data_IF_462551857934
#
_entry.id   IF_462551857934
#
_cell.length_a   1.000
_cell.length_b   1.000
_cell.length_c   1.000
_cell.angle_alpha   90.00
_cell.angle_beta   90.00
_cell.angle_gamma   90.00
#
_symmetry.space_group_name_H-M   'P 1'
#
loop_
_entity.id
_entity.type
_entity.pdbx_description
1 polymer ?
#
# COMPACT_ATOMS: atom_id res chain seq x y z
N UNK A 1 7.45 25.51 3.07
CA UNK A 1 5.90 26.02 2.05
C UNK A 1 4.71 25.42 3.17
N UNK A 2 4.00 26.46 2.82
CA UNK A 2 2.64 26.03 3.85
C UNK A 2 1.50 25.27 2.65
N UNK A 3 0.67 24.36 3.29
CA UNK A 3 -0.49 24.15 2.18
C UNK A 3 -1.95 25.35 2.50
N UNK A 4 -2.70 25.25 1.49
CA UNK A 4 -3.84 25.85 1.70
C UNK A 4 -4.53 25.46 3.21
N UNK A 5 -4.12 24.91 3.92
CA UNK A 5 -5.11 24.33 5.19
C UNK A 5 -4.53 24.95 6.10
N UNK A 6 -2.85 26.02 5.56
CA UNK A 6 -1.91 26.52 6.54
C UNK A 6 -1.05 25.70 7.28
N UNK A 7 -1.39 23.89 7.04
CA UNK A 7 0.25 23.13 7.44
C UNK A 7 1.18 23.18 6.53
N UNK A 8 1.93 22.75 7.06
CA UNK A 8 2.89 22.31 6.14
C UNK A 8 2.91 21.33 5.32
N UNK A 9 3.84 21.38 3.97
CA UNK A 9 3.45 20.29 3.17
C UNK A 9 3.95 18.91 3.34
N UNK A 10 5.22 19.01 3.82
CA UNK A 10 5.73 17.83 4.50
C UNK A 10 5.21 17.48 4.80
N UNK A 11 4.43 17.72 6.06
CA UNK A 11 3.24 17.14 7.34
C UNK A 11 2.28 16.42 6.69
N UNK A 12 1.60 17.55 5.27
CA UNK A 12 0.31 16.97 4.63
C UNK A 12 0.84 15.58 3.86
N UNK A 13 1.86 15.51 3.36
CA UNK A 13 2.60 14.53 2.30
C UNK A 13 3.04 13.03 3.62
N UNK A 14 3.51 13.21 4.71
CA UNK A 14 3.52 12.52 5.45
C UNK A 14 2.42 11.45 6.03
N UNK A 15 1.22 12.77 6.65
CA UNK A 15 -0.05 12.17 6.54
C UNK A 15 -0.66 11.35 5.84
N UNK A 16 -0.32 11.33 4.45
CA UNK A 16 -1.11 10.62 3.16
C UNK A 16 -0.35 9.16 3.11
N UNK A 17 1.17 9.35 3.51
CA UNK A 17 2.05 7.78 3.57
C UNK A 17 1.42 7.18 5.24
N UNK A 18 1.35 7.83 5.71
CA UNK A 18 0.67 7.06 7.34
C UNK A 18 -0.37 6.86 7.21
N UNK A 19 -1.37 7.78 6.45
CA UNK A 19 -2.97 6.91 6.44
C UNK A 19 -3.26 5.28 6.07
N UNK A 20 -2.16 5.63 4.70
CA UNK A 20 -2.18 4.65 3.61
C UNK A 20 -0.92 2.82 4.81
N UNK A 21 -0.73 3.26 5.83
CA UNK A 21 0.02 2.37 7.27
C UNK A 21 -1.22 2.08 8.08
N UNK A 22 -1.70 3.02 8.71
CA UNK A 22 -2.56 2.89 9.93
C UNK A 22 -3.77 2.73 9.46
N UNK A 23 -4.82 3.03 8.74
CA UNK A 23 -6.24 3.08 8.55
C UNK A 23 -6.83 2.21 7.01
N UNK A 24 -6.08 2.10 6.24
CA UNK A 24 -6.00 1.45 5.17
C UNK A 24 -6.58 2.58 4.19
N UNK A 25 -7.38 2.08 3.11
CA UNK A 25 -7.50 2.99 1.96
C UNK A 25 -8.35 4.46 2.08
N UNK A 26 -9.58 4.42 2.95
CA UNK A 26 -10.49 4.85 3.06
C UNK A 26 -9.92 6.88 3.10
N UNK A 27 -9.17 6.66 4.48
CA UNK A 27 -8.27 7.87 4.78
C UNK A 27 -7.02 8.76 3.98
N UNK A 28 -6.89 7.62 3.47
CA UNK A 28 -5.16 7.50 2.02
C UNK A 28 -6.34 8.83 1.15
N UNK A 29 -7.79 7.63 0.34
CA UNK A 29 -7.94 8.69 -0.63
C UNK A 29 -8.66 9.82 -0.25
N UNK A 30 -9.16 10.00 0.97
CA UNK A 30 -10.04 11.26 1.12
C UNK A 30 -8.62 12.57 1.37
N UNK A 31 -7.67 12.23 2.05
CA UNK A 31 -6.27 13.12 2.04
C UNK A 31 -5.58 13.34 0.49
N UNK A 32 -5.49 12.15 -0.25
CA UNK A 32 -4.96 12.31 -1.81
C UNK A 32 -5.78 13.09 -2.52
N UNK A 33 -7.35 12.55 -2.32
CA UNK A 33 -7.93 13.39 -3.22
C UNK A 33 -8.10 15.27 -2.85
N UNK A 34 -8.54 15.07 -1.61
CA UNK A 34 -8.28 16.37 -0.89
C UNK A 34 -6.75 17.35 -1.87
N UNK A 35 -6.25 16.74 -1.77
CA UNK A 35 -4.71 17.11 -2.30
C UNK A 35 -4.96 17.69 -3.62
N UNK A 36 -5.23 16.52 -4.44
CA UNK A 36 -5.36 16.76 -5.94
C UNK A 36 -5.93 17.98 -6.15
N UNK A 37 -7.43 17.76 -5.49
CA UNK A 37 -8.31 18.98 -5.14
C UNK A 37 -8.00 20.30 -5.39
N UNK A 38 -7.33 20.13 -4.31
CA UNK A 38 -7.43 21.67 -3.59
C UNK A 38 -5.89 21.69 -3.70
N UNK A 39 -4.58 21.69 -3.12
CA UNK A 39 -3.09 21.82 -3.35
C UNK A 39 -2.86 21.96 -5.31
N UNK A 40 -2.42 23.49 -4.96
CA UNK A 40 -1.28 23.75 -6.54
C UNK A 40 0.58 22.96 -6.58
N UNK A 41 0.79 22.66 -5.36
CA UNK A 41 1.75 22.29 -4.88
C UNK A 41 1.93 20.93 -5.69
N UNK A 42 3.07 21.23 -7.15
CA UNK A 42 3.56 19.39 -7.56
C UNK A 42 4.26 18.67 -6.75
N UNK A 43 5.14 18.87 -5.74
CA UNK A 43 5.77 17.99 -5.41
C UNK A 43 4.75 17.12 -4.19
N UNK A 44 3.66 18.30 -3.29
CA UNK A 44 2.61 17.32 -2.65
C UNK A 44 1.69 16.73 -3.46
N UNK A 45 1.34 16.83 -4.82
CA UNK A 45 0.30 16.46 -5.40
C UNK A 45 1.11 14.70 -5.78
N UNK A 46 2.15 14.79 -6.34
CA UNK A 46 2.95 13.55 -6.83
C UNK A 46 2.84 13.25 -5.76
N UNK A 47 3.53 13.27 -4.22
CA UNK A 47 3.85 12.90 -2.99
C UNK A 47 2.42 11.66 -2.58
N UNK A 48 1.39 12.82 -3.19
CA UNK A 48 -0.08 11.88 -2.47
C UNK A 48 -0.48 10.78 -3.80
N UNK A 49 -0.17 10.90 -4.76
CA UNK A 49 -0.29 9.70 -5.90
C UNK A 49 0.66 8.23 -5.42
N UNK A 50 1.51 9.01 -5.52
CA UNK A 50 2.85 8.23 -4.86
C UNK A 50 2.11 7.58 -3.89
N UNK A 51 2.18 8.21 -2.67
CA UNK A 51 1.26 7.35 -1.13
C UNK A 51 0.43 6.34 -1.94
N UNK A 52 -0.60 6.57 -2.72
CA UNK A 52 -1.90 5.68 -3.47
C UNK A 52 -1.32 4.32 -4.29
N UNK A 53 -0.19 4.52 -5.07
CA UNK A 53 0.45 3.65 -6.06
C UNK A 53 1.56 2.37 -5.22
N UNK A 54 2.24 2.88 -4.00
CA UNK A 54 2.44 1.95 -3.18
C UNK A 54 1.64 1.39 -2.87
N UNK A 55 0.88 1.88 -1.90
CA UNK A 55 -0.22 1.39 -0.91
C UNK A 55 -1.00 0.08 -1.88
N UNK A 56 -1.34 0.21 -3.14
CA UNK A 56 -1.62 -0.37 -4.32
C UNK A 56 -1.00 -1.56 -4.70
N UNK A 57 0.35 -1.17 -4.93
CA UNK A 57 1.46 -2.17 -5.57
C UNK A 57 1.08 -3.01 -4.57
N UNK A 58 1.27 -2.94 -3.13
CA UNK A 58 1.76 -4.33 -1.78
C UNK A 58 0.05 -4.68 -2.04
N UNK A 59 -0.69 -3.84 -2.22
CA UNK A 59 -2.15 -4.90 -1.80
C UNK A 59 -2.56 -5.99 -3.18
N UNK A 60 -2.28 -5.74 -4.29
CA UNK A 60 -1.83 -5.97 -5.46
C UNK A 60 -0.66 -7.85 -5.00
N UNK A 61 0.92 -7.14 -4.76
CA UNK A 61 1.34 -8.02 -4.38
C UNK A 61 0.42 -9.49 -3.78
N UNK A 62 0.02 -8.98 -2.21
CA UNK A 62 -0.67 -9.25 -1.52
C UNK A 62 -1.81 -10.51 -1.57
N UNK A 63 -2.36 -9.40 -2.33
CA UNK A 63 -3.88 -10.26 -3.33
C UNK A 63 -3.49 -11.80 -4.24
N UNK A 64 -2.50 -11.45 -4.78
CA UNK A 64 -1.83 -12.63 -5.94
C UNK A 64 -1.48 -13.27 -4.94
N UNK A 65 -0.77 -13.76 -3.59
CA UNK A 65 -0.24 -14.42 -2.99
C UNK A 65 -1.24 -15.33 -2.66
N UNK A 66 -2.56 -14.37 -1.84
CA UNK A 66 -3.40 -15.04 -1.43
C UNK A 66 -4.20 -15.68 -2.16
N UNK A 67 -4.08 -15.83 -3.36
CA UNK A 67 -4.45 -17.00 -4.59
C UNK A 67 -4.40 -18.19 -3.70
N UNK A 68 -2.93 -18.32 -3.45
CA UNK A 68 -2.65 -20.26 -3.22
C UNK A 68 -3.18 -20.66 -2.01
N UNK A 69 -3.83 -19.66 -0.63
CA UNK A 69 -4.41 -20.17 0.47
C UNK A 69 -5.78 -20.11 -0.02
N UNK A 70 -5.82 -19.56 -0.71
CA UNK A 70 -7.66 -19.33 -1.14
C UNK A 70 -8.04 -20.97 -1.76
N UNK A 71 -7.50 -21.33 -3.27
CA UNK A 71 -7.41 -22.59 -3.68
C UNK A 71 -7.29 -24.07 -2.98
N UNK A 72 -5.93 -23.42 -1.96
CA UNK A 72 -5.95 -25.21 -0.79
C UNK A 72 -6.86 -24.87 -0.03
N UNK A 73 -7.51 -23.54 0.50
CA UNK A 73 -8.98 -24.19 1.42
C UNK A 73 -10.07 -24.41 0.32
N UNK A 74 -10.20 -23.98 -0.63
CA UNK A 74 -11.47 -24.36 -1.68
C UNK A 74 -11.12 -25.93 -2.14
N UNK A 75 -10.18 -26.59 -2.25
CA UNK A 75 -9.88 -28.17 -2.44
C UNK A 75 -10.07 -28.83 -1.13
N UNK A 76 -9.57 -28.23 0.08
CA UNK A 76 -10.16 -28.55 1.52
C UNK A 76 -11.56 -28.82 1.50
N UNK A 77 -12.49 -27.80 1.68
CA UNK A 77 -14.14 -27.68 2.01
C UNK A 77 -14.33 -28.57 0.79
N UNK A 78 -13.74 -28.33 -0.44
CA UNK A 78 -14.63 -29.78 -1.89
C UNK A 78 -14.23 -31.11 -1.41
N UNK A 79 -12.73 -32.18 -0.57
CA UNK A 79 -12.60 -33.05 0.11
C UNK A 79 -13.81 -32.77 0.65
N UNK A 80 -14.10 -32.16 1.43
CA UNK A 80 -14.60 -32.60 3.05
C UNK A 80 -15.99 -33.26 2.42
N UNK A 81 -16.47 -33.15 0.84
CA UNK A 81 -17.68 -33.15 0.76
C UNK A 81 -17.97 -34.94 0.47
N UNK A 82 -16.47 -34.86 -0.42
CA UNK A 82 -16.32 -36.31 -0.98
C UNK A 82 -15.22 -37.20 -0.08
N UNK A 83 -15.24 -37.05 1.06
CA UNK A 83 -14.34 -37.75 1.67
C UNK A 83 -13.87 -37.99 2.88
N UNK A 84 -13.82 -38.78 3.35
CA UNK A 84 -13.80 -38.60 5.14
C UNK A 84 -12.49 -38.50 5.87
N UNK A 85 -11.22 -38.49 4.54
CA UNK A 85 -9.83 -38.29 4.92
C UNK A 85 -9.45 -36.61 4.04
N UNK A 86 -9.84 -35.79 4.65
CA UNK A 86 -10.26 -34.58 3.81
C UNK A 86 -8.74 -33.88 3.62
N UNK A 87 -7.83 -33.33 2.24
CA UNK A 87 -6.93 -32.91 1.58
C UNK A 87 -6.71 -31.44 2.78
N UNK A 88 -5.35 -31.80 2.93
CA UNK A 88 -4.82 -30.65 3.90
C UNK A 88 -3.03 -30.59 4.01
N UNK A 89 -2.67 -29.41 3.51
CA UNK A 89 -1.46 -29.00 3.69
C UNK A 89 -0.99 -27.86 4.04
N UNK A 90 -0.92 -28.08 5.22
CA UNK A 90 -0.77 -26.93 6.74
C UNK A 90 0.63 -26.30 6.31
N UNK A 91 1.83 -27.60 5.98
CA UNK A 91 3.22 -26.56 5.69
C UNK A 91 3.48 -25.29 4.64
N UNK A 92 2.43 -25.81 3.71
CA UNK A 92 2.07 -24.87 2.38
C UNK A 92 1.71 -23.34 3.09
N UNK A 93 0.41 -23.57 4.00
CA UNK A 93 -0.17 -22.46 3.92
C UNK A 93 0.50 -21.92 5.16
N UNK A 94 1.57 -22.75 6.11
CA UNK A 94 2.37 -21.53 7.12
C UNK A 94 3.79 -21.00 6.27
N UNK A 95 3.78 -21.40 5.08
CA UNK A 95 4.96 -20.78 4.46
C UNK A 95 4.51 -19.83 4.03
N UNK A 96 3.50 -19.82 3.15
CA UNK A 96 2.67 -18.70 2.36
C UNK A 96 2.26 -17.05 3.63
N UNK A 97 1.46 -17.91 5.12
CA UNK A 97 1.34 -17.28 5.73
C UNK A 97 2.82 -16.10 6.00
N UNK A 98 4.17 -17.05 6.30
CA UNK A 98 5.24 -16.50 6.68
C UNK A 98 6.11 -14.86 5.56
N UNK A 99 5.16 -15.48 4.45
CA UNK A 99 6.01 -14.77 3.24
C UNK A 99 4.85 -12.97 3.15
N UNK A 100 3.26 -13.77 3.57
CA UNK A 100 2.42 -12.58 3.60
C UNK A 100 2.71 -11.15 4.91
N UNK A 101 3.29 -12.05 5.73
CA UNK A 101 3.99 -11.40 7.23
C UNK A 101 5.34 -10.30 6.45
N UNK A 102 6.05 -11.12 5.97
CA UNK A 102 7.42 -10.02 5.58
C UNK A 102 7.20 -9.07 4.32
N UNK A 103 6.35 -9.52 3.35
CA UNK A 103 5.34 -8.66 2.84
C UNK A 103 4.99 -7.18 3.30
N UNK A 104 4.30 -7.78 4.35
CA UNK A 104 3.42 -6.95 5.17
C UNK A 104 4.54 -5.53 6.08
N UNK A 105 5.61 -6.50 6.96
CA UNK A 105 6.69 -5.15 7.37
C UNK A 105 7.55 -4.29 6.37
N UNK A 106 7.53 -4.80 5.12
CA UNK A 106 9.07 -4.54 4.06
C UNK A 106 7.33 -2.98 3.53
N UNK A 107 6.08 -3.25 3.70
CA UNK A 107 5.17 -2.13 3.14
C UNK A 107 5.56 -1.23 4.21
N UNK A 108 5.60 -1.94 5.52
CA UNK A 108 5.52 -0.87 6.55
C UNK A 108 6.61 -0.11 6.96
N UNK A 109 8.05 -0.85 7.00
CA UNK A 109 8.88 0.14 6.93
C UNK A 109 9.21 1.00 5.33
N UNK A 110 8.36 0.80 4.07
CA UNK A 110 8.69 1.62 3.10
C UNK A 110 7.88 2.67 3.33
N UNK A 111 6.48 3.03 3.80
CA UNK A 111 5.40 3.83 4.47
C UNK A 111 6.15 4.70 5.11
N UNK A 112 6.82 4.10 6.77
CA UNK A 112 7.12 4.73 7.14
C UNK A 112 8.23 6.02 6.87
N UNK A 113 9.73 4.46 6.32
CA UNK A 113 10.26 5.62 5.94
C UNK A 113 10.69 7.41 5.19
N UNK A 114 9.03 6.71 4.22
CA UNK A 114 8.51 7.46 3.02
C UNK A 114 8.26 8.65 4.17
N UNK A 115 7.07 8.44 5.03
CA UNK A 115 6.43 9.29 6.18
C UNK A 115 7.28 10.44 6.49
N UNK A 116 8.47 9.86 7.14
CA UNK A 116 9.68 10.51 8.19
C UNK A 116 10.56 11.87 6.76
N UNK A 117 10.48 11.05 5.80
CA UNK A 117 11.17 11.73 4.69
C UNK A 117 10.59 13.10 3.86
N UNK A 118 9.12 12.51 3.98
CA UNK A 118 8.23 13.35 3.25
C UNK A 118 8.43 14.64 4.33
N UNK A 119 8.00 14.55 5.86
CA UNK A 119 8.46 15.89 6.84
C UNK A 119 9.35 16.89 6.39
N UNK A 120 10.43 16.09 5.77
CA UNK A 120 11.70 17.40 5.23
C UNK A 120 11.37 17.64 4.08
N UNK A 121 10.03 17.31 2.99
CA UNK A 121 10.41 17.25 1.34
C UNK A 121 11.29 16.20 0.82
N UNK A 122 11.78 15.38 1.62
CA UNK A 122 12.37 14.68 1.15
C UNK A 122 11.78 12.92 0.36
N UNK A 123 12.47 12.56 -0.63
CA UNK A 123 12.26 11.56 -1.44
C UNK A 123 12.28 10.45 -1.01
N UNK A 124 12.12 8.62 -1.02
CA UNK A 124 12.52 7.63 -1.09
C UNK A 124 12.50 7.40 -2.96
N UNK A 125 13.37 7.44 -3.78
CA UNK A 125 13.57 6.66 -4.85
C UNK A 125 12.63 5.37 -4.64
N UNK A 126 11.45 5.43 -5.34
CA UNK A 126 11.39 3.78 -5.63
C UNK A 126 11.12 3.26 -7.02
N UNK A 127 11.65 4.37 -8.58
CA UNK A 127 11.68 4.03 -9.35
C UNK A 127 10.91 3.56 -10.75
N UNK A 128 10.20 2.60 -10.73
CA UNK A 128 8.86 2.56 -11.07
C UNK A 128 7.35 3.08 -10.67
N UNK A 129 7.61 3.18 -9.19
CA UNK A 129 6.60 3.70 -8.35
C UNK A 129 6.70 5.47 -8.85
N UNK A 130 8.08 5.86 -8.80
CA UNK A 130 8.33 7.35 -9.06
C UNK A 130 7.67 7.80 -10.86
N UNK A 131 7.78 6.86 -11.44
CA UNK A 131 7.27 7.27 -12.97
C UNK A 131 6.18 6.88 -13.25
N UNK A 132 5.42 6.00 -12.92
CA UNK A 132 4.04 6.18 -12.77
C UNK A 132 3.42 7.10 -12.18
N UNK A 133 3.95 7.77 -10.71
CA UNK A 133 3.44 8.95 -10.43
C UNK A 133 3.67 10.15 -11.26
N UNK A 134 4.40 10.31 -11.73
CA UNK A 134 4.77 11.32 -12.85
C UNK A 134 3.99 11.45 -14.10
N UNK A 135 3.42 10.20 -14.60
CA UNK A 135 2.90 9.84 -15.84
C UNK A 135 1.45 9.93 -15.44
N UNK A 136 1.11 9.97 -14.07
CA UNK A 136 -0.32 10.32 -14.11
C UNK A 136 -0.60 12.06 -13.85
N UNK A 137 0.28 12.62 -13.44
CA UNK A 137 0.52 13.68 -13.46
C UNK A 137 0.67 15.15 -13.90
N UNK A 138 1.63 14.39 -14.84
CA UNK A 138 2.09 15.52 -15.93
C UNK A 138 2.06 15.26 -17.01
N UNK A 139 1.39 14.28 -17.66
CA UNK A 139 0.69 13.88 -18.67
C UNK A 139 0.18 13.76 -19.32
#
# INVERSE_FOLDING_TARGET
>A
MKSRLGVSVGLLAAAAYFFGLFSGFVPLFLVAGYILLREDNDWLRWSAVKAVLVCLLFAGITAVINLIPSLTSSLYYLSMIFSDDPFRISKLDNLIGLILQLVDIVKTVVLLLMGFRALHQGNLPLGKVDQAASKHLFG
#
